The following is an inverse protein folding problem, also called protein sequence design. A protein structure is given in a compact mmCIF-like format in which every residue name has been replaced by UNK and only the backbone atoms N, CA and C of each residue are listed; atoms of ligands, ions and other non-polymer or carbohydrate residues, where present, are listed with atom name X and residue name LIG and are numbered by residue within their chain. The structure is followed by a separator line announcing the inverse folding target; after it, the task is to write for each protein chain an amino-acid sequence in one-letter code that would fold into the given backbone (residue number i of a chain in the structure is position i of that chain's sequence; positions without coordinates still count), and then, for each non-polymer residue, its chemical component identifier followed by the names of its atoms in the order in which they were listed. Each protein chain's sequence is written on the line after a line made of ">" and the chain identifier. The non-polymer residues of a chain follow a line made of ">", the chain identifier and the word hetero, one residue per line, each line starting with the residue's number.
data_IF_068346291013
#
_entry.id   IF_068346291013
#
_cell.length_a   1.000
_cell.length_b   1.000
_cell.length_c   1.000
_cell.angle_alpha   90.00
_cell.angle_beta   90.00
_cell.angle_gamma   90.00
#
_symmetry.space_group_name_H-M   'P 1'
#
loop_
_entity.id
_entity.type
_entity.pdbx_description
1 polymer ?
#
# COMPACT_ATOMS: atom_id res chain seq x y z
N UNK A 1 8.04 -0.56 2.07
CA UNK A 1 7.81 -0.71 2.78
C UNK A 1 6.70 -0.49 3.77
N UNK A 2 6.19 -1.24 4.14
CA UNK A 2 4.90 -1.24 5.00
C UNK A 2 4.74 -2.62 6.34
N UNK A 3 4.31 -2.26 7.23
CA UNK A 3 3.87 -2.79 8.60
C UNK A 3 3.32 -4.11 8.28
N UNK A 4 2.27 -4.10 7.31
CA UNK A 4 1.42 -5.42 7.18
C UNK A 4 1.13 -4.95 5.94
N UNK A 5 0.95 -6.22 4.93
CA UNK A 5 0.06 -6.04 3.26
C UNK A 5 -1.11 -6.71 3.61
N UNK A 6 -2.09 -5.43 3.31
CA UNK A 6 -3.25 -5.66 3.51
C UNK A 6 -4.04 -6.03 2.16
N UNK A 7 -5.14 -6.85 2.14
CA UNK A 7 -6.44 -6.80 0.95
C UNK A 7 -6.85 -5.84 0.72
N UNK A 8 -6.51 -5.19 -0.32
CA UNK A 8 -7.66 -3.93 -1.12
C UNK A 8 -6.97 -2.72 -2.04
N UNK A 9 -7.60 -1.82 -2.42
CA UNK A 9 -6.77 -1.10 -3.19
C UNK A 9 -5.31 -0.30 -3.50
N UNK A 10 -4.81 -0.28 -2.15
CA UNK A 10 -3.20 -0.05 -1.66
C UNK A 10 -2.60 -1.20 -2.11
N UNK A 11 -2.96 -2.28 -2.26
CA UNK A 11 -1.90 -3.56 -2.51
C UNK A 11 -2.29 -4.14 -3.64
N UNK A 12 -3.42 -3.84 -4.65
CA UNK A 12 -3.33 -3.64 -5.96
C UNK A 12 -2.65 -2.13 -6.76
N UNK A 13 -2.52 -1.73 -6.27
CA UNK A 13 -1.68 -0.61 -6.84
C UNK A 13 -0.22 -0.81 -6.38
N UNK A 14 0.02 -0.92 -5.06
CA UNK A 14 1.38 -1.39 -4.94
C UNK A 14 2.12 -2.69 -5.97
N UNK A 15 0.96 -3.45 -6.44
CA UNK A 15 1.60 -4.61 -7.42
C UNK A 15 1.63 -4.25 -8.62
N UNK A 16 1.02 -3.48 -9.09
CA UNK A 16 1.06 -2.36 -10.16
C UNK A 16 2.40 -1.42 -10.37
N UNK A 17 2.42 -1.11 -9.53
CA UNK A 17 3.15 0.07 -9.39
C UNK A 17 5.12 -0.63 -9.25
N UNK A 18 4.91 -2.21 -8.57
CA UNK A 18 6.02 -2.88 -8.72
C UNK A 18 6.65 -3.34 -9.82
N UNK A 19 5.13 -3.72 -11.02
CA UNK A 19 5.65 -4.56 -12.23
C UNK A 19 6.31 -3.39 -12.97
N UNK A 20 5.26 -2.25 -12.99
CA UNK A 20 5.88 -1.29 -13.44
C UNK A 20 7.69 -0.95 -13.67
N UNK A 21 8.15 -0.70 -12.46
CA UNK A 21 9.14 -0.30 -12.17
C UNK A 21 10.00 -1.09 -12.38
N UNK A 22 9.58 -2.78 -12.10
CA UNK A 22 10.55 -3.74 -12.25
C UNK A 22 10.75 -3.78 -14.15
N UNK A 23 10.15 -3.42 -14.84
CA UNK A 23 10.04 -3.30 -16.33
C UNK A 23 10.73 -2.21 -16.94
N UNK A 24 10.91 -1.12 -15.87
CA UNK A 24 12.06 -0.38 -15.98
C UNK A 24 13.12 -0.11 -15.79
N UNK A 25 13.18 -1.57 -15.18
CA UNK A 25 14.59 -2.15 -14.75
C UNK A 25 14.97 -1.79 -13.64
N UNK A 26 14.32 -1.25 -12.46
CA UNK A 26 14.38 -1.08 -11.27
C UNK A 26 14.48 -2.64 -10.28
N UNK A 27 15.33 -2.42 -9.61
CA UNK A 27 15.22 -3.51 -8.66
C UNK A 27 14.41 -3.15 -7.15
N UNK A 28 13.27 -3.81 -7.11
CA UNK A 28 12.09 -3.27 -6.26
C UNK A 28 12.09 -4.41 -5.10
N UNK A 29 12.04 -4.26 -3.98
CA UNK A 29 11.93 -5.07 -2.52
C UNK A 29 10.98 -4.53 -1.28
N UNK A 30 9.92 -5.63 -1.18
CA UNK A 30 9.22 -5.12 -0.29
C UNK A 30 9.31 -5.58 1.27
N UNK A 31 9.52 -4.56 2.02
CA UNK A 31 9.60 -4.76 3.65
C UNK A 31 8.44 -4.79 4.46
N UNK A 32 8.12 -5.79 4.84
CA UNK A 32 6.92 -6.24 5.64
C UNK A 32 6.50 -7.42 6.61
N UNK A 33 5.81 -7.13 7.41
CA UNK A 33 5.50 -8.94 8.22
C UNK A 33 4.69 -9.43 7.54
N UNK A 34 4.32 -9.50 6.28
CA UNK A 34 3.75 -10.38 4.97
C UNK A 34 2.38 -9.94 5.21
N UNK A 35 0.77 -10.89 5.11
CA UNK A 35 -0.44 -10.54 4.72
C UNK A 35 -0.69 -10.50 6.45
N UNK A 36 -1.51 -9.98 6.30
CA UNK A 36 -2.59 -9.59 7.55
C UNK A 36 -3.36 -10.62 7.71
N UNK A 37 -3.78 -11.53 6.85
CA UNK A 37 -4.37 -12.49 7.12
C UNK A 37 -3.99 -13.56 6.54
N UNK A 38 -2.71 -14.27 6.91
CA UNK A 38 -1.79 -15.75 6.59
C UNK A 38 -3.30 -16.72 5.80
N UNK A 39 -4.28 -16.96 6.46
CA UNK A 39 -5.34 -18.27 5.88
C UNK A 39 -5.83 -18.07 4.99
N UNK A 40 -6.35 -16.48 4.57
CA UNK A 40 -6.70 -15.87 3.79
C UNK A 40 -6.40 -16.37 2.25
N UNK A 41 -6.65 -17.53 1.81
CA UNK A 41 -6.57 -18.03 0.19
C UNK A 41 -5.91 -16.96 -0.69
N UNK A 42 -6.80 -15.55 -0.43
CA UNK A 42 -6.81 -14.04 -1.33
C UNK A 42 -5.96 -13.31 -0.81
N UNK A 43 -5.79 -13.36 0.37
CA UNK A 43 -4.22 -12.56 0.51
C UNK A 43 -2.62 -13.23 0.26
N UNK A 44 -2.90 -14.58 0.47
CA UNK A 44 -1.96 -15.88 0.18
C UNK A 44 -1.86 -15.18 -1.45
N UNK A 45 -2.76 -14.99 -2.10
CA UNK A 45 -2.52 -14.95 -3.71
C UNK A 45 -2.38 -13.81 -3.73
N UNK A 46 -2.96 -12.76 -3.60
CA UNK A 46 -2.18 -11.57 -3.91
C UNK A 46 -0.97 -10.78 -3.27
N UNK A 47 -0.41 -11.70 -2.83
CA UNK A 47 0.92 -11.41 -2.10
C UNK A 47 1.98 -12.13 -2.51
N UNK A 48 1.50 -13.39 -3.15
CA UNK A 48 2.14 -14.62 -4.35
C UNK A 48 2.08 -14.07 -5.66
N UNK A 49 1.34 -13.12 -5.85
CA UNK A 49 1.47 -12.31 -7.55
C UNK A 49 2.35 -11.37 -7.49
N UNK A 50 2.53 -10.74 -6.15
CA UNK A 50 3.84 -9.29 -5.93
C UNK A 50 5.15 -10.01 -6.03
N UNK A 51 5.23 -11.62 -5.46
CA UNK A 51 6.50 -12.29 -5.49
C UNK A 51 6.72 -13.09 -6.74
N UNK A 52 6.00 -13.28 -7.53
CA UNK A 52 6.18 -13.77 -8.39
C UNK A 52 6.27 -13.00 -9.80
N UNK A 53 6.41 -11.29 -9.62
CA UNK A 53 6.80 -10.51 -10.47
C UNK A 53 8.40 -10.00 -10.30
N UNK A 54 8.91 -11.27 -9.23
CA UNK A 54 10.43 -10.83 -8.88
C UNK A 54 10.84 -9.87 -7.50
N UNK A 55 9.72 -9.16 -6.96
CA UNK A 55 9.58 -8.71 -5.60
C UNK A 55 10.53 -9.31 -4.66
N UNK A 56 11.18 -8.92 -4.59
CA UNK A 56 12.37 -9.58 -3.21
C UNK A 56 11.89 -9.00 -2.19
N UNK A 57 11.52 -10.29 -1.57
CA UNK A 57 10.55 -10.36 -0.36
C UNK A 57 11.48 -9.86 1.58
N UNK A 58 11.88 -9.16 2.22
CA UNK A 58 12.39 -8.82 3.27
C UNK A 58 11.39 -9.01 4.36
N UNK A 59 11.07 -10.16 5.42
CA UNK A 59 10.38 -10.21 6.13
C UNK A 59 11.00 -9.16 7.39
N UNK A 60 10.25 -8.75 7.99
CA UNK A 60 10.47 -8.11 8.92
C UNK A 60 8.88 -8.01 10.33
N UNK A 61 9.44 -8.74 11.60
CA UNK A 61 8.21 -8.94 12.60
C UNK A 61 7.85 -7.28 13.05
N UNK A 62 7.26 -6.71 12.01
CA UNK A 62 6.52 -6.03 12.86
C UNK A 62 5.13 -6.34 13.50
N UNK A 63 4.61 -5.39 14.46
CA UNK A 63 3.02 -6.02 15.57
C UNK A 63 2.05 -5.77 14.18
N UNK A 64 1.41 -6.65 14.12
CA UNK A 64 0.05 -7.05 13.30
C UNK A 64 -0.93 -6.45 14.21
N UNK A 65 -1.13 -6.88 15.41
CA UNK A 65 -2.30 -6.61 16.09
C UNK A 65 -2.03 -5.69 16.98
N UNK A 66 -3.06 -5.00 17.53
CA UNK A 66 -3.12 -3.96 18.77
C UNK A 66 -3.51 -4.50 20.48
N UNK A 67 -3.82 -5.38 20.81
CA UNK A 67 -4.50 -6.35 22.00
C UNK A 67 -4.08 -5.16 22.89
N UNK A 68 -2.47 -5.53 22.72
CA UNK A 68 -1.96 -5.23 23.86
C UNK A 68 -0.88 -3.99 23.90
N UNK A 69 -0.68 -2.49 24.22
CA UNK A 69 0.07 -1.29 23.75
C UNK A 69 1.35 -1.88 24.37
N UNK A 70 1.95 -2.42 25.36
CA UNK A 70 3.07 -2.99 25.71
C UNK A 70 3.93 -3.78 24.51
N UNK A 71 3.18 -4.68 24.21
CA UNK A 71 4.26 -6.00 23.67
C UNK A 71 3.96 -5.48 22.01
N UNK A 72 2.87 -4.36 21.77
CA UNK A 72 2.92 -3.67 20.55
C UNK A 72 3.99 -2.75 20.35
N UNK A 73 3.80 -1.87 21.45
CA UNK A 73 5.28 -1.00 21.33
C UNK A 73 7.28 -2.06 21.06
N UNK A 74 7.67 -2.89 22.05
CA UNK A 74 8.12 -3.80 21.90
C UNK A 74 8.44 -4.29 20.67
N UNK A 75 7.77 -4.55 19.87
CA UNK A 75 7.66 -5.42 18.73
C UNK A 75 7.72 -4.62 17.48
N UNK A 76 6.97 -3.32 17.99
CA UNK A 76 7.25 -2.25 16.70
C UNK A 76 9.12 -1.87 16.55
N UNK A 77 9.36 -1.56 18.29
CA UNK A 77 11.22 -1.05 18.20
C UNK A 77 11.57 -2.12 17.43
N UNK A 78 11.44 -3.07 18.40
CA UNK A 78 12.49 -4.08 17.53
C UNK A 78 12.56 -4.08 16.28
N UNK A 79 11.29 -4.61 15.58
CA UNK A 79 10.83 -4.42 14.00
C UNK A 79 11.95 -3.54 13.51
N UNK A 80 11.54 -2.56 14.19
CA UNK A 80 12.01 -1.16 13.26
C UNK A 80 13.67 -0.73 13.83
N UNK A 81 14.38 -1.55 14.62
CA UNK A 81 15.65 -1.83 14.64
C UNK A 81 16.07 -2.75 13.95
N UNK A 82 15.27 -4.17 13.63
CA UNK A 82 16.01 -4.62 11.97
C UNK A 82 15.79 -4.10 10.94
N UNK A 83 14.37 -3.34 10.63
CA UNK A 83 14.65 -2.54 9.77
C UNK A 83 15.76 -1.77 9.27
N UNK A 84 16.09 -0.59 10.45
CA UNK A 84 17.30 0.05 10.18
C UNK A 84 18.44 -0.72 9.54
N UNK A 85 18.76 -1.57 10.18
CA UNK A 85 19.79 -2.43 10.27
C UNK A 85 19.91 -3.07 8.47
N UNK A 86 18.63 -3.42 8.48
CA UNK A 86 18.59 -4.35 6.69
C UNK A 86 18.93 -3.01 5.44
N UNK A 87 18.19 -1.85 6.13
CA UNK A 87 18.41 -0.83 4.72
C UNK A 87 19.67 0.21 4.91
N UNK A 88 20.47 -0.25 6.38
CA UNK A 88 22.15 0.17 6.32
C UNK A 88 22.96 -0.84 5.91
N UNK A 89 22.53 -2.07 5.86
CA UNK A 89 23.32 -3.18 5.14
C UNK A 89 23.18 -3.41 4.06
N UNK A 90 21.91 -3.00 3.08
CA UNK A 90 21.77 -2.87 1.77
C UNK A 90 21.82 -1.76 1.35
N UNK A 91 22.17 -1.59 -0.02
CA UNK A 91 22.79 -0.15 -0.91
C UNK A 91 20.94 0.49 -1.50
N UNK A 92 19.82 0.43 -0.53
CA UNK A 92 18.69 1.12 -1.15
C UNK A 92 19.03 2.82 -1.71
N UNK A 93 18.72 2.77 -3.18
CA UNK A 93 18.66 4.31 -3.53
C UNK A 93 17.74 5.10 -2.58
N UNK A 94 16.43 4.28 -2.55
CA UNK A 94 15.48 5.04 -2.25
C UNK A 94 14.33 3.96 -1.62
N UNK A 95 13.49 4.51 -0.34
CA UNK A 95 12.71 3.83 0.42
C UNK A 95 10.94 4.54 0.41
N UNK A 96 10.20 3.82 -0.20
CA UNK A 96 8.61 3.82 -0.44
C UNK A 96 8.17 3.23 0.94
N UNK A 97 7.29 4.86 1.93
CA UNK A 97 6.78 4.12 2.57
C UNK A 97 5.21 4.25 2.58
N UNK A 98 4.71 3.10 2.99
CA UNK A 98 3.42 2.69 2.77
C UNK A 98 1.89 3.41 4.53
N UNK A 99 3.48 2.71 5.46
CA UNK A 99 2.23 2.88 6.83
C UNK A 99 3.11 4.24 7.66
N UNK A 100 2.29 4.83 7.76
CA UNK A 100 2.59 6.40 8.28
C UNK A 100 3.52 6.34 9.44
N UNK A 101 3.33 5.66 10.30
CA UNK A 101 4.19 5.09 11.86
C UNK A 101 5.65 4.67 11.71
N UNK A 102 6.12 4.34 10.45
CA UNK A 102 7.20 4.00 9.46
C UNK A 102 8.41 4.71 9.31
N UNK A 103 7.39 6.04 8.92
CA UNK A 103 8.20 7.07 8.06
C UNK A 103 9.75 7.15 8.92
N UNK A 104 9.85 7.24 10.33
CA UNK A 104 10.68 7.61 11.04
C UNK A 104 11.97 6.90 10.27
N UNK A 105 12.11 5.39 10.08
CA UNK A 105 12.93 4.66 9.88
C UNK A 105 13.86 4.79 8.52
N UNK A 106 13.62 5.20 7.85
CA UNK A 106 14.55 5.66 6.38
C UNK A 106 15.08 6.54 6.68
N UNK A 107 14.62 7.91 7.51
CA UNK A 107 15.20 9.03 8.37
C UNK A 107 16.69 8.75 9.14
N UNK A 108 16.37 7.36 9.76
CA UNK A 108 17.37 7.07 10.76
C UNK A 108 18.39 6.22 10.21
N UNK A 109 17.79 5.50 9.06
CA UNK A 109 18.88 4.82 7.94
C UNK A 109 19.72 6.16 7.40
N UNK A 110 19.22 7.26 6.84
CA UNK A 110 20.00 8.39 5.95
C UNK A 110 19.64 7.73 5.08
N UNK A 111 18.25 7.09 4.12
CA UNK A 111 17.80 7.16 3.19
C UNK A 111 16.94 7.73 2.78
N UNK A 112 16.99 8.67 1.61
CA UNK A 112 15.85 9.30 0.69
C UNK A 112 14.50 8.15 0.72
N UNK A 113 13.16 9.59 0.97
CA UNK A 113 12.17 8.34 1.05
C UNK A 113 10.62 8.96 0.88
N UNK A 114 10.70 8.50 -0.15
CA UNK A 114 8.74 8.63 -0.24
C UNK A 114 7.96 8.36 0.47
N UNK A 115 7.06 8.99 0.50
CA UNK A 115 5.22 8.53 0.93
C UNK A 115 4.43 8.60 0.49
N UNK A 116 3.29 7.80 0.51
CA UNK A 116 2.48 7.68 -0.23
C UNK A 116 1.21 7.48 0.69
N UNK A 117 0.42 8.33 0.66
CA UNK A 117 -0.64 8.74 2.08
C UNK A 117 -2.08 8.09 1.42
N UNK A 118 -2.46 6.69 2.06
CA UNK A 118 -3.87 6.16 1.08
C UNK A 118 -5.21 6.25 2.20
N UNK A 119 -4.87 7.46 3.71
CA UNK A 119 -6.28 7.82 4.48
C UNK A 119 -6.30 8.87 4.87
N UNK A 120 -7.43 9.39 4.59
CA UNK A 120 -7.74 10.97 5.00
C UNK A 120 -7.53 11.48 6.47
N UNK A 121 -8.15 10.49 7.63
CA UNK A 121 -7.84 10.82 8.73
C UNK A 121 -7.09 9.86 9.44
N UNK A 122 -5.92 10.21 9.73
CA UNK A 122 -5.10 9.41 10.89
C UNK A 122 -4.45 10.90 11.77
N UNK A 123 -5.00 10.47 12.99
CA UNK A 123 -4.49 10.60 14.10
C UNK A 123 -3.12 10.08 14.79
N UNK A 124 -2.22 11.26 13.50
CA UNK A 124 -0.86 10.03 13.39
C UNK A 124 0.29 10.64 14.75
N UNK A 125 0.95 9.81 14.69
CA UNK A 125 1.83 9.51 15.70
C UNK A 125 3.23 10.38 15.93
N UNK A 126 3.52 10.90 16.88
CA UNK A 126 4.86 11.76 16.66
C UNK A 126 6.30 11.02 15.57
N UNK A 127 5.74 9.41 15.05
CA UNK A 127 6.71 9.02 14.55
C UNK A 127 6.45 9.20 13.29
N UNK A 128 4.67 9.76 12.75
CA UNK A 128 5.47 10.01 11.75
C UNK A 128 5.52 11.45 11.02
N UNK A 129 6.92 11.13 10.11
CA UNK A 129 7.61 12.60 9.62
C UNK A 129 7.22 12.50 8.30
N UNK A 130 7.52 14.08 8.32
CA UNK A 130 7.77 14.43 6.73
C UNK A 130 8.99 13.68 6.38
N UNK A 131 8.49 13.36 4.65
CA UNK A 131 9.30 12.43 3.71
C UNK A 131 9.96 13.69 3.16
N UNK A 132 10.99 12.93 1.93
CA UNK A 132 11.82 13.65 1.29
C UNK A 132 10.78 14.30 0.04
N UNK A 133 9.96 13.31 -0.53
CA UNK A 133 8.82 13.58 -1.22
C UNK A 133 7.72 13.06 -1.09
N UNK A 134 6.57 13.79 -1.06
CA UNK A 134 5.23 13.33 -0.61
C UNK A 134 4.22 13.28 -2.42
N UNK A 135 3.71 11.71 -2.37
CA UNK A 135 3.04 11.57 -3.07
C UNK A 135 1.28 11.67 -2.87
N UNK A 136 0.76 11.93 -3.14
CA UNK A 136 -1.00 12.66 -2.86
C UNK A 136 -2.30 12.00 -3.68
N UNK A 137 -2.79 11.03 -3.61
CA UNK A 137 -3.44 10.36 -4.38
C UNK A 137 -4.49 10.57 -4.28
N UNK A 138 -5.32 12.00 -3.93
CA UNK A 138 -6.53 12.74 -4.15
C UNK A 138 -6.25 14.03 -3.58
N UNK A 139 -6.94 15.09 -4.05
CA UNK A 139 -6.94 16.46 -3.65
C UNK A 139 -6.94 16.71 -2.54
N UNK A 140 -7.71 16.30 -1.88
CA UNK A 140 -7.89 16.12 -0.40
C UNK A 140 -6.50 15.59 0.80
N UNK A 141 -5.89 14.76 0.46
CA UNK A 141 -4.98 14.14 0.63
C UNK A 141 -3.63 15.58 0.50
N UNK A 142 -3.59 15.83 -0.60
CA UNK A 142 -2.77 16.50 -0.95
C UNK A 142 -2.73 18.25 -0.50
N UNK A 143 -3.51 18.65 -0.10
CA UNK A 143 -4.01 19.91 0.82
C UNK A 143 -3.75 19.94 2.57
N UNK A 144 -4.07 18.41 2.91
CA UNK A 144 -3.76 18.03 4.79
C UNK A 144 -2.47 17.95 4.70
N UNK A 145 -1.82 16.83 3.36
CA UNK A 145 0.02 16.80 3.77
C UNK A 145 0.23 18.36 3.33
N UNK A 146 0.32 19.25 2.38
CA UNK A 146 0.71 20.26 2.85
C UNK A 146 0.60 21.16 3.88
N UNK A 147 -0.44 21.02 4.72
CA UNK A 147 -0.98 21.81 5.90
C UNK A 147 -0.09 21.38 7.01
N UNK A 148 -0.20 19.61 7.14
CA UNK A 148 0.72 18.94 8.08
C UNK A 148 2.06 19.26 8.29
N UNK A 149 2.66 19.14 6.94
CA UNK A 149 4.17 18.96 6.86
C UNK A 149 4.69 19.89 5.82
N UNK A 150 4.27 20.62 5.65
CA UNK A 150 4.22 22.20 4.91
C UNK A 150 5.35 21.61 3.76
N UNK A 151 4.94 20.72 2.68
CA UNK A 151 5.73 20.95 1.83
C UNK A 151 5.59 21.96 0.60
N UNK A 152 6.89 21.93 -0.19
CA UNK A 152 6.83 22.90 -0.88
C UNK A 152 6.25 22.42 -2.33
N UNK A 153 5.95 23.14 -3.28
CA UNK A 153 5.43 22.33 -4.50
C UNK A 153 6.21 21.20 -5.17
N UNK A 154 7.77 21.64 -4.81
CA UNK A 154 8.66 20.73 -5.35
C UNK A 154 8.62 18.88 -4.75
N UNK A 155 8.43 19.29 -3.70
CA UNK A 155 8.35 18.64 -2.56
C UNK A 155 7.24 17.28 -2.28
N UNK A 156 6.43 17.59 -3.53
CA UNK A 156 4.68 16.94 -3.17
C UNK A 156 4.22 16.94 -4.36
N UNK A 157 3.35 15.61 -4.97
CA UNK A 157 2.68 15.78 -6.18
C UNK A 157 1.33 14.98 -6.13
N UNK A 158 0.64 15.24 -6.61
CA UNK A 158 -0.67 14.67 -7.05
C UNK A 158 -0.80 13.78 -7.95
N UNK A 159 -0.73 12.82 -7.59
CA UNK A 159 -0.81 11.46 -8.64
C UNK A 159 -1.87 10.54 -8.64
N UNK A 160 -2.44 10.67 -8.96
CA UNK A 160 -4.27 9.79 -8.95
C UNK A 160 -3.62 8.02 -9.36
N UNK A 161 -4.82 7.23 -8.22
CA UNK A 161 -4.34 5.84 -8.76
C UNK A 161 -4.71 5.66 -9.95
N UNK A 162 -3.99 4.76 -10.93
CA UNK A 162 -4.74 4.11 -11.63
C UNK A 162 -5.72 3.19 -11.92
N UNK A 163 -6.17 2.33 -12.66
CA UNK A 163 -6.75 1.22 -13.06
C UNK A 163 -6.12 0.64 -14.12
N UNK A 164 -5.61 -0.96 -13.53
CA UNK A 164 -5.63 -1.94 -14.77
C UNK A 164 -6.21 -1.95 -15.93
N UNK A 165 -6.33 -2.23 -17.14
CA UNK A 165 -6.73 -1.92 -18.11
C UNK A 165 -7.70 -3.55 -18.42
N UNK A 166 -7.23 -4.13 -17.33
CA UNK A 166 -8.12 -5.53 -17.73
C UNK A 166 -9.86 -5.33 -17.05
N UNK A 167 -9.62 -4.25 -15.58
CA UNK A 167 -10.88 -3.69 -15.26
C UNK A 167 -11.44 -2.44 -16.26
N UNK A 168 -10.41 -1.60 -16.80
CA UNK A 168 -11.25 -0.68 -17.63
C UNK A 168 -11.64 -0.97 -18.95
N UNK A 169 -10.83 -2.26 -19.82
CA UNK A 169 -11.92 -2.81 -20.87
C UNK A 169 -12.32 -4.16 -20.58
N UNK A 170 -13.51 -4.61 -19.92
CA UNK A 170 -13.43 -5.94 -19.53
C UNK A 170 -14.00 -6.52 -20.78
N UNK A 171 -13.51 -6.97 -21.12
CA UNK A 171 -14.56 -8.38 -21.86
C UNK A 171 -15.56 -8.88 -22.05
N UNK A 172 -16.83 -8.29 -22.64
CA UNK A 172 -18.20 -7.96 -22.39
C UNK A 172 -18.88 -9.51 -23.27
N UNK A 173 -18.63 -10.19 -21.93
CA UNK A 173 -19.91 -11.26 -21.87
C UNK A 173 -20.81 -11.41 -21.99
N UNK A 174 -21.62 -10.75 -23.13
CA UNK A 174 -23.19 -10.51 -22.95
C UNK A 174 -24.15 -12.01 -22.61
N UNK A 175 -23.67 -13.11 -22.96
CA UNK A 175 -24.86 -14.33 -22.38
C UNK A 175 -24.39 -14.32 -20.91
N UNK A 176 -23.13 -14.06 -20.29
CA UNK A 176 -22.95 -13.91 -18.69
C UNK A 176 -23.62 -12.93 -18.05
N UNK A 177 -24.18 -11.90 -18.68
CA UNK A 177 -24.59 -10.75 -18.04
C UNK A 177 -25.96 -10.91 -18.21
N UNK A 178 -26.28 -11.59 -19.12
CA UNK A 178 -28.26 -12.19 -19.15
C UNK A 178 -28.19 -13.18 -18.30
N UNK A 179 -27.28 -13.63 -17.92
CA UNK A 179 -27.69 -15.11 -17.58
C UNK A 179 -27.66 -14.77 -16.10
N UNK A 180 -26.58 -13.20 -15.31
CA UNK A 180 -26.68 -12.92 -14.00
C UNK A 180 -28.41 -12.28 -13.93
N UNK A 181 -28.52 -12.05 -14.85
CA UNK A 181 -29.62 -10.79 -14.31
C UNK A 181 -30.59 -11.86 -14.67
N UNK A 182 -30.61 -12.82 -15.14
CA UNK A 182 -31.88 -13.78 -15.08
C UNK A 182 -31.96 -14.42 -13.57
N UNK A 183 -30.91 -15.28 -13.09
CA UNK A 183 -30.64 -15.67 -11.73
C UNK A 183 -31.18 -14.79 -10.45
N UNK A 184 -30.79 -13.06 -10.65
CA UNK A 184 -31.32 -12.72 -9.78
C UNK A 184 -32.45 -11.73 -10.16
N UNK A 185 -33.19 -12.31 -11.30
CA UNK A 185 -34.49 -12.25 -11.95
C UNK A 185 -34.65 -10.10 -11.68
N UNK A 186 -33.77 -9.98 -12.72
CA UNK A 186 -33.65 -8.09 -12.92
C UNK A 186 -33.85 -8.05 -14.46
N UNK A 187 -34.15 -8.75 -15.03
CA UNK A 187 -34.25 -8.24 -16.46
C UNK A 187 -34.57 -7.09 -17.20
N UNK A 188 -35.84 -6.29 -16.71
CA UNK A 188 -36.30 -4.81 -17.10
C UNK A 188 -36.36 -4.08 -15.89
N UNK A 189 -35.31 -3.65 -14.80
CA UNK A 189 -35.30 -3.35 -13.85
C UNK A 189 -33.60 -2.09 -14.41
N UNK A 190 -33.36 -1.14 -13.87
CA UNK A 190 -32.55 -0.39 -13.57
C UNK A 190 -31.86 -0.83 -12.26
N UNK A 191 -31.01 -1.60 -12.71
CA UNK A 191 -29.59 -2.08 -11.72
C UNK A 191 -28.78 -0.74 -11.32
N UNK A 192 -28.80 -0.54 -9.99
CA UNK A 192 -27.41 0.30 -9.29
C UNK A 192 -26.57 -0.47 -8.84
N UNK A 193 -25.10 -1.10 -9.04
CA UNK A 193 -24.28 -1.55 -8.21
C UNK A 193 -23.40 -1.07 -7.14
N UNK A 194 -23.22 -1.57 -6.18
CA UNK A 194 -22.03 -1.01 -5.32
C UNK A 194 -21.33 -2.21 -5.14
N UNK A 195 -20.06 -1.62 -4.90
CA UNK A 195 -18.85 -2.59 -5.26
C UNK A 195 -17.96 -2.53 -4.09
N UNK A 196 -17.56 -2.73 -2.96
CA UNK A 196 -16.52 -2.13 -2.23
C UNK A 196 -16.20 -3.00 -0.92
N UNK A 197 -15.25 -2.63 -0.10
CA UNK A 197 -15.51 -3.41 1.00
C UNK A 197 -16.20 -2.95 1.92
N UNK A 198 -17.02 -3.35 2.61
CA UNK A 198 -17.61 -2.73 4.17
C UNK A 198 -16.76 -3.46 5.13
N UNK A 199 -16.06 -2.17 6.14
CA UNK A 199 -15.64 -2.18 7.36
C UNK A 199 -16.26 -2.17 8.57
#
# INVERSE_FOLDING_TARGET
>A
MSRVFYLGGVSTHLIDLSKELIKDGHKVSIITSGPINEDSLANRKLFDSLLNLGVEYIHINFPKNNNNKFSYLIELVGGAWNCINVLKNRKFDIVHVHTPILSFIPKLAKIPFIRTTHLYDMKLSVLDIKADYEIAISKEIYNEAIKKYKYSNESIKLINNGVSRDYYQPERNHEEVNDLKKIFNIQDKIIIGLVGSAE
#
